data_IF_075771329370
#
_entry.id   IF_075771329370
#
_cell.length_a   1.000
_cell.length_b   1.000
_cell.length_c   1.000
_cell.angle_alpha   90.00
_cell.angle_beta   90.00
_cell.angle_gamma   90.00
#
_symmetry.space_group_name_H-M   'P 1'
#
loop_
_entity.id
_entity.type
_entity.pdbx_description
1 polymer ?
#
# COMPACT_ATOMS: atom_id res chain seq x y z
N UNK A 1 -36.24 20.25 28.74
CA UNK A 1 -35.57 20.53 28.20
C UNK A 1 -35.71 21.84 26.98
N UNK A 2 -35.75 22.69 26.83
CA UNK A 2 -36.34 23.94 25.99
C UNK A 2 -35.68 23.42 24.04
N UNK A 3 -35.97 24.30 23.52
CA UNK A 3 -35.74 24.11 21.83
C UNK A 3 -34.35 24.27 22.01
N UNK A 4 -33.47 25.37 22.61
CA UNK A 4 -32.35 25.84 22.75
C UNK A 4 -31.61 24.68 23.33
N UNK A 5 -31.61 24.22 24.36
CA UNK A 5 -31.27 22.93 24.99
C UNK A 5 -31.10 21.70 24.02
N UNK A 6 -32.30 21.82 23.53
CA UNK A 6 -32.47 20.51 22.44
C UNK A 6 -30.99 21.09 21.68
N UNK A 7 -31.06 21.97 20.85
CA UNK A 7 -30.05 22.38 19.72
C UNK A 7 -28.88 21.92 20.61
N UNK A 8 -28.11 22.66 20.98
CA UNK A 8 -26.80 22.14 21.82
C UNK A 8 -26.40 20.95 22.02
N UNK A 9 -28.10 20.22 22.88
CA UNK A 9 -27.72 18.74 22.64
C UNK A 9 -27.42 18.09 21.71
N UNK A 10 -28.39 18.09 20.73
CA UNK A 10 -28.12 17.33 19.27
C UNK A 10 -26.78 17.70 18.48
N UNK A 11 -26.53 19.14 18.56
CA UNK A 11 -24.97 19.49 18.11
C UNK A 11 -23.73 18.75 18.80
N UNK A 12 -23.80 18.81 20.05
CA UNK A 12 -23.14 17.98 20.73
C UNK A 12 -22.70 16.38 20.36
N UNK A 13 -23.66 15.76 20.21
CA UNK A 13 -24.06 14.31 19.40
C UNK A 13 -23.74 14.22 18.34
N UNK A 14 -24.08 14.83 17.43
CA UNK A 14 -23.63 15.11 16.22
C UNK A 14 -21.66 15.79 16.31
N UNK A 15 -21.04 16.55 16.66
CA UNK A 15 -20.15 16.65 17.09
C UNK A 15 -18.95 15.65 17.42
N UNK A 16 -20.02 14.68 18.42
CA UNK A 16 -18.97 13.75 18.95
C UNK A 16 -18.82 12.65 17.60
N UNK A 17 -19.85 11.94 16.96
CA UNK A 17 -19.81 10.95 16.28
C UNK A 17 -18.94 11.52 14.69
N UNK A 18 -19.61 12.88 14.62
CA UNK A 18 -18.54 13.18 12.79
C UNK A 18 -16.81 13.67 13.65
N UNK A 19 -16.35 13.69 14.75
CA UNK A 19 -15.23 13.48 15.56
C UNK A 19 -14.59 11.83 15.42
N UNK A 20 -15.59 11.16 15.73
CA UNK A 20 -15.57 9.73 15.74
C UNK A 20 -15.11 9.42 14.55
N UNK A 21 -15.76 9.72 13.47
CA UNK A 21 -15.96 9.16 12.05
C UNK A 21 -14.62 9.75 11.38
N UNK A 22 -14.36 11.14 11.35
CA UNK A 22 -13.37 11.50 10.68
C UNK A 22 -11.99 11.02 11.47
N UNK A 23 -11.68 10.34 13.19
CA UNK A 23 -10.44 9.71 13.41
C UNK A 23 -10.57 8.70 13.08
N UNK A 24 -11.48 7.72 12.25
CA UNK A 24 -11.13 6.07 11.80
C UNK A 24 -11.00 6.65 10.25
N UNK A 25 -11.80 7.17 9.21
CA UNK A 25 -11.60 7.63 7.99
C UNK A 25 -10.79 8.43 7.82
N UNK A 26 -10.47 9.47 8.18
CA UNK A 26 -9.36 10.18 7.29
C UNK A 26 -7.88 9.74 7.11
N UNK A 27 -7.35 8.87 8.72
CA UNK A 27 -6.25 8.29 8.21
C UNK A 27 -6.22 7.57 7.28
N UNK A 28 -7.37 6.57 7.25
CA UNK A 28 -7.61 5.50 6.36
C UNK A 28 -7.33 5.92 4.26
N UNK A 29 -8.30 7.10 4.59
CA UNK A 29 -8.21 8.15 2.94
C UNK A 29 -6.72 8.50 2.90
N UNK A 30 -5.77 8.94 3.78
CA UNK A 30 -4.36 9.15 3.88
C UNK A 30 -3.91 7.94 3.49
N UNK A 31 -3.63 7.26 4.48
CA UNK A 31 -2.88 5.69 4.24
C UNK A 31 -3.31 5.44 2.58
N UNK A 32 -4.56 5.07 2.16
CA UNK A 32 -4.74 4.88 1.25
C UNK A 32 -3.75 5.70 -0.20
N UNK A 33 -4.19 6.66 -0.10
CA UNK A 33 -3.40 7.44 -0.93
C UNK A 33 -2.16 7.74 -1.09
N UNK A 34 -1.67 7.43 0.35
CA UNK A 34 0.12 7.72 0.19
C UNK A 34 0.62 6.29 -0.45
N UNK A 35 0.06 4.82 -0.05
CA UNK A 35 0.28 3.42 0.21
C UNK A 35 -0.13 3.16 -1.46
N UNK A 36 -1.06 3.33 -1.78
CA UNK A 36 -1.65 2.80 -3.69
C UNK A 36 -1.54 3.88 -4.81
N UNK A 37 -1.31 5.16 -4.20
CA UNK A 37 -0.86 6.13 -5.44
C UNK A 37 -2.58 6.34 -5.60
N UNK A 38 -3.63 6.29 -5.12
CA UNK A 38 -4.93 5.99 -5.63
C UNK A 38 -5.90 7.39 -5.06
N UNK A 39 -5.62 8.04 -6.17
CA UNK A 39 -5.71 9.23 -6.38
C UNK A 39 -7.34 9.65 -6.05
N UNK A 40 -8.09 8.59 -7.20
CA UNK A 40 -9.43 8.38 -7.38
C UNK A 40 -10.43 8.23 -6.56
N UNK A 41 -9.95 7.28 -5.15
CA UNK A 41 -10.61 6.91 -3.79
C UNK A 41 -10.73 8.08 -3.12
N UNK A 42 -9.91 8.87 -3.01
CA UNK A 42 -9.91 10.56 -2.00
C UNK A 42 -10.79 10.97 -3.04
N UNK A 43 -10.06 11.69 -4.18
CA UNK A 43 -11.27 12.63 -4.61
C UNK A 43 -12.48 12.28 -5.44
N UNK A 44 -12.24 10.91 -5.68
CA UNK A 44 -13.80 10.42 -6.98
C UNK A 44 -14.31 9.14 -6.45
N UNK A 45 -14.44 9.09 -4.98
CA UNK A 45 -14.97 8.20 -4.07
C UNK A 45 -14.95 7.16 -4.54
N UNK A 46 -14.10 6.77 -5.62
CA UNK A 46 -13.45 5.18 -6.42
C UNK A 46 -12.79 4.20 -5.00
N UNK A 47 -13.91 4.02 -4.09
CA UNK A 47 -13.30 3.13 -3.03
C UNK A 47 -13.45 1.82 -3.19
N UNK A 48 -12.62 1.05 -2.00
CA UNK A 48 -13.44 -0.06 -1.85
C UNK A 48 -14.92 -0.21 -0.89
N UNK A 49 -15.67 -0.87 -1.07
CA UNK A 49 -16.84 -0.89 -0.23
C UNK A 49 -16.90 -0.05 0.84
N UNK A 50 -16.24 -0.35 1.92
CA UNK A 50 -16.46 0.22 3.14
C UNK A 50 -16.23 1.53 3.48
N UNK A 51 -15.05 2.23 2.81
CA UNK A 51 -15.09 3.68 2.61
C UNK A 51 -15.81 4.44 2.41
N UNK A 52 -16.58 3.92 1.27
CA UNK A 52 -17.50 4.85 0.10
C UNK A 52 -18.44 4.81 1.26
N UNK A 53 -19.19 3.69 1.71
CA UNK A 53 -20.58 3.29 2.80
C UNK A 53 -20.53 4.35 3.77
N UNK A 54 -19.10 4.31 4.57
CA UNK A 54 -18.99 5.40 5.54
C UNK A 54 -19.14 6.36 5.60
N UNK A 55 -18.38 6.59 4.51
CA UNK A 55 -18.87 8.48 3.95
C UNK A 55 -20.12 8.84 3.88
N UNK A 56 -21.07 7.64 3.23
CA UNK A 56 -22.30 7.79 2.42
C UNK A 56 -23.17 8.50 3.98
N UNK A 57 -23.53 7.40 4.93
CA UNK A 57 -23.70 7.37 6.15
C UNK A 57 -23.57 8.37 7.12
N UNK A 58 -22.39 9.25 6.85
CA UNK A 58 -22.03 10.19 8.03
C UNK A 58 -22.65 11.52 7.18
N UNK A 59 -22.93 11.31 6.16
CA UNK A 59 -23.14 12.23 4.77
C UNK A 59 -24.59 12.37 5.27
N UNK A 60 -25.50 11.01 5.38
CA UNK A 60 -26.58 11.18 5.87
C UNK A 60 -27.12 11.88 6.93
N UNK A 61 -26.47 10.77 8.40
CA UNK A 61 -26.37 11.33 8.93
C UNK A 61 -26.54 13.18 9.90
N UNK A 62 -25.24 13.89 8.92
CA UNK A 62 -25.33 15.45 9.00
C UNK A 62 -26.44 15.40 8.54
N UNK A 63 -27.05 15.54 7.44
CA UNK A 63 -28.57 16.08 6.68
C UNK A 63 -29.70 16.11 7.93
N UNK A 64 -29.57 14.95 8.48
CA UNK A 64 -30.66 14.75 9.15
C UNK A 64 -30.40 15.45 10.80
N UNK A 65 -28.97 15.28 11.08
CA UNK A 65 -28.94 16.53 12.23
C UNK A 65 -29.37 17.79 11.69
N UNK A 66 -29.24 18.18 11.12
CA UNK A 66 -29.09 19.79 10.42
C UNK A 66 -30.61 19.95 10.14
N UNK A 67 -31.55 18.65 9.81
CA UNK A 67 -33.00 19.08 9.77
C UNK A 67 -33.56 19.38 11.35
N UNK A 68 -33.44 18.34 11.93
CA UNK A 68 -33.32 18.46 13.58
C UNK A 68 -33.19 19.82 14.31
N UNK A 69 -32.13 20.32 14.06
CA UNK A 69 -31.47 21.29 14.28
C UNK A 69 -32.23 22.38 13.93
N UNK A 70 -32.64 22.94 12.98
CA UNK A 70 -33.56 23.45 12.37
C UNK A 70 -34.72 23.25 13.22
N UNK A 71 -35.23 22.50 13.41
CA UNK A 71 -36.74 22.70 13.72
C UNK A 71 -36.46 22.27 15.20
N UNK A 72 -35.56 22.27 15.90
CA UNK A 72 -35.04 22.41 17.59
C UNK A 72 -35.30 24.12 17.62
N UNK A 73 -34.58 25.03 17.21
CA UNK A 73 -34.24 26.19 16.63
C UNK A 73 -35.77 26.83 16.56
N UNK A 74 -36.60 26.24 15.75
CA UNK A 74 -37.64 26.55 15.49
C UNK A 74 -38.49 27.02 16.42
N UNK A 75 -38.12 25.57 17.35
CA UNK A 75 -38.92 25.85 18.10
C UNK A 75 -39.03 26.38 19.68
N UNK A 76 -37.71 26.92 19.62
CA UNK A 76 -36.96 28.13 20.65
C UNK A 76 -37.66 29.70 20.08
N UNK A 77 -38.42 29.79 19.10
CA UNK A 77 -38.76 31.20 18.54
C UNK A 77 -37.52 32.07 18.32
N UNK A 78 -36.06 31.51 17.94
CA UNK A 78 -35.51 32.50 17.36
C UNK A 78 -34.11 31.43 16.87
N UNK A 79 -34.31 31.66 15.25
CA UNK A 79 -33.28 30.95 14.26
C UNK A 79 -32.30 32.16 13.65
N UNK A 80 -30.96 31.98 14.69
CA UNK A 80 -29.86 32.79 14.33
C UNK A 80 -29.86 32.59 12.56
N UNK A 81 -30.06 33.85 11.72
CA UNK A 81 -29.76 33.79 10.85
C UNK A 81 -27.92 33.04 9.75
N UNK A 82 -27.11 33.22 10.68
CA UNK A 82 -25.87 32.74 10.56
C UNK A 82 -25.82 31.01 10.48
N UNK A 83 -26.38 30.79 11.39
CA UNK A 83 -26.82 29.67 11.89
C UNK A 83 -27.48 28.65 10.50
N UNK A 84 -29.11 28.92 10.59
CA UNK A 84 -28.90 28.41 8.92
C UNK A 84 -28.72 28.72 7.85
N UNK A 85 -27.88 29.66 7.46
CA UNK A 85 -27.20 29.84 6.45
C UNK A 85 -26.09 28.92 6.39
N UNK A 86 -24.88 28.75 7.49
CA UNK A 86 -24.41 27.60 7.22
C UNK A 86 -24.84 26.19 7.35
N UNK A 87 -25.79 25.54 8.03
CA UNK A 87 -26.18 24.50 7.79
C UNK A 87 -27.09 24.02 6.59
N UNK A 88 -27.43 25.51 6.13
CA UNK A 88 -28.27 25.19 4.52
C UNK A 88 -26.96 24.84 3.51
N UNK A 89 -25.94 25.66 3.51
CA UNK A 89 -24.98 25.31 2.73
C UNK A 89 -24.08 24.13 2.91
N UNK A 90 -23.94 23.74 4.44
CA UNK A 90 -22.90 22.39 4.60
C UNK A 90 -24.09 21.55 4.59
N UNK A 91 -25.40 21.60 4.58
CA UNK A 91 -25.98 20.38 3.82
C UNK A 91 -26.14 20.13 2.54
N UNK A 92 -26.33 21.62 1.66
CA UNK A 92 -26.37 21.09 0.18
C UNK A 92 -25.28 20.88 -0.10
N UNK A 93 -23.70 21.82 0.37
CA UNK A 93 -22.43 20.80 -0.21
C UNK A 93 -22.74 19.69 0.06
N UNK A 94 -22.59 18.99 1.28
CA UNK A 94 -22.66 17.45 1.68
C UNK A 94 -23.68 16.47 0.67
N UNK A 95 -24.82 17.03 0.37
CA UNK A 95 -25.70 16.30 -0.65
C UNK A 95 -25.01 16.55 -2.45
N UNK A 96 -24.24 18.03 -2.65
CA UNK A 96 -23.94 18.12 -4.11
C UNK A 96 -22.78 16.76 -3.61
N UNK A 97 -22.18 16.50 -3.31
CA UNK A 97 -20.74 15.39 -3.27
C UNK A 97 -21.20 14.31 -3.25
N UNK A 98 -22.49 13.98 -2.27
CA UNK A 98 -22.58 12.35 -2.38
C UNK A 98 -23.12 12.11 -3.93
N UNK A 99 -24.09 13.31 -4.28
CA UNK A 99 -24.73 12.88 -5.85
C UNK A 99 -23.96 12.69 -6.97
N UNK A 100 -22.37 13.91 -6.46
CA UNK A 100 -21.68 13.97 -7.62
C UNK A 100 -20.25 12.66 -7.59
N UNK A 101 -20.64 12.11 -6.14
CA UNK A 101 -19.54 10.60 -5.90
C UNK A 101 -18.28 11.36 -5.86
N UNK A 102 -17.76 12.49 -5.49
CA UNK A 102 -16.64 12.98 -5.01
C UNK A 102 -16.03 13.95 -4.16
N UNK A 103 -15.06 13.85 -3.38
CA UNK A 103 -14.63 14.40 -2.26
C UNK A 103 -14.84 13.77 -0.57
N UNK A 104 -14.81 12.09 -1.10
CA UNK A 104 -14.49 11.50 0.11
C UNK A 104 -13.49 12.18 0.78
N UNK A 105 -12.35 11.63 0.89
CA UNK A 105 -11.27 12.13 1.50
C UNK A 105 -11.20 13.48 1.76
N UNK A 106 -11.31 14.80 1.44
CA UNK A 106 -11.65 15.96 1.70
C UNK A 106 -12.56 15.81 2.90
N UNK A 107 -14.33 15.15 2.89
CA UNK A 107 -14.89 15.77 3.55
C UNK A 107 -14.41 14.70 5.16
N UNK A 108 -13.75 13.44 4.85
CA UNK A 108 -13.37 13.11 6.58
C UNK A 108 -12.35 14.03 7.36
N UNK A 109 -11.69 14.72 6.52
CA UNK A 109 -11.12 15.34 7.14
C UNK A 109 -11.41 16.97 7.31
N UNK A 110 -12.55 17.43 6.89
CA UNK A 110 -13.29 18.59 7.09
C UNK A 110 -14.35 18.37 8.17
N UNK A 111 -14.93 17.28 8.25
CA UNK A 111 -16.03 16.93 9.80
C UNK A 111 -15.03 16.87 10.96
N UNK A 112 -13.67 16.52 10.55
CA UNK A 112 -13.19 16.61 11.93
C UNK A 112 -12.83 18.18 12.40
N UNK A 113 -13.39 19.34 12.02
CA UNK A 113 -13.84 20.49 12.73
C UNK A 113 -14.77 20.45 13.79
N UNK A 114 -15.55 19.43 13.99
CA UNK A 114 -16.54 19.53 14.85
C UNK A 114 -16.07 18.75 16.45
N UNK A 115 -14.66 18.82 16.42
CA UNK A 115 -14.04 18.34 17.44
C UNK A 115 -13.86 19.27 18.59
N UNK A 116 -13.39 20.65 17.73
CA UNK A 116 -13.79 21.87 18.53
C UNK A 116 -15.19 22.34 18.90
N UNK A 117 -16.40 21.86 18.14
CA UNK A 117 -18.09 22.18 18.82
C UNK A 117 -18.69 21.60 19.86
N UNK A 118 -17.90 20.44 20.41
CA UNK A 118 -17.70 19.59 21.76
C UNK A 118 -17.33 20.34 22.73
N UNK A 119 -16.37 21.48 22.87
CA UNK A 119 -16.12 22.37 23.57
C UNK A 119 -17.18 23.77 23.76
N UNK A 120 -17.19 24.10 22.16
CA UNK A 120 -18.05 25.00 22.29
C UNK A 120 -19.84 25.06 22.95
N UNK A 121 -19.79 23.48 22.87
CA UNK A 121 -21.40 23.25 23.73
C UNK A 121 -21.04 23.25 25.65
N UNK A 122 -19.85 22.68 25.76
CA UNK A 122 -20.34 22.37 26.62
C UNK A 122 -19.82 23.55 27.53
N UNK A 123 -19.02 24.66 27.32
CA UNK A 123 -18.83 26.04 27.45
C UNK A 123 -20.57 26.70 27.60
N UNK A 124 -21.14 26.19 26.42
CA UNK A 124 -22.46 27.13 26.21
C UNK A 124 -22.93 26.60 27.65
N UNK A 125 -22.91 25.36 28.18
CA UNK A 125 -23.67 24.62 29.05
C UNK A 125 -23.03 25.36 30.49
N UNK A 126 -21.90 24.96 30.93
CA UNK A 126 -21.25 25.79 31.43
C UNK A 126 -21.95 27.12 32.00
N UNK A 127 -21.62 28.16 31.40
CA UNK A 127 -22.47 29.63 30.95
C UNK A 127 -23.65 29.55 31.64
N UNK A 128 -24.67 28.56 30.83
CA UNK A 128 -26.08 28.37 31.39
C UNK A 128 -26.05 28.19 33.01
N UNK A 129 -25.55 27.15 33.26
CA UNK A 129 -25.85 26.67 34.66
C UNK A 129 -24.84 27.79 35.62
N UNK A 130 -24.52 28.93 35.02
CA UNK A 130 -24.02 30.14 36.03
C UNK A 130 -22.71 29.70 36.85
N UNK A 131 -21.47 28.45 35.73
CA UNK A 131 -20.59 28.26 35.87
C UNK A 131 -19.49 28.96 35.64
N UNK A 132 -19.84 29.94 34.66
CA UNK A 132 -18.87 31.15 33.98
C UNK A 132 -17.31 31.39 34.59
N UNK A 133 -17.59 31.16 35.96
CA UNK A 133 -16.29 31.77 37.24
C UNK A 133 -15.72 30.08 37.50
N UNK A 134 -15.73 29.44 36.81
CA UNK A 134 -15.39 28.23 37.83
C UNK A 134 -13.98 27.76 36.88
N UNK A 135 -12.88 27.00 37.35
CA UNK A 135 -12.09 26.68 36.73
C UNK A 135 -11.85 26.18 35.81
N UNK A 136 -13.32 24.90 35.27
CA UNK A 136 -13.76 24.01 34.33
C UNK A 136 -14.25 24.96 33.74
N UNK A 137 -14.79 25.86 33.39
CA UNK A 137 -15.16 26.95 32.40
C UNK A 137 -13.94 27.57 31.49
N UNK A 138 -12.98 27.98 32.32
CA UNK A 138 -11.38 28.30 31.87
C UNK A 138 -10.68 26.67 31.06
N UNK A 139 -10.72 26.01 31.67
CA UNK A 139 -9.84 24.68 30.47
C UNK A 139 -10.91 24.69 29.65
N UNK A 140 -12.17 24.13 29.46
CA UNK A 140 -13.46 24.13 28.09
C UNK A 140 -12.83 25.09 27.38
N UNK A 141 -12.66 26.38 27.99
CA UNK A 141 -12.34 27.86 26.63
C UNK A 141 -10.97 27.49 26.16
N UNK A 142 -9.84 27.26 27.00
CA UNK A 142 -8.86 26.57 26.70
C UNK A 142 -8.87 25.61 25.73
N UNK A 143 -9.46 24.54 25.76
CA UNK A 143 -9.72 23.58 25.05
C UNK A 143 -10.11 23.40 23.52
N UNK A 144 -11.60 24.16 23.64
CA UNK A 144 -11.95 24.92 22.48
C UNK A 144 -10.95 25.89 21.73
N UNK A 145 -9.96 26.28 22.49
CA UNK A 145 -9.59 27.41 21.09
C UNK A 145 -8.35 26.92 20.42
N UNK A 146 -7.88 25.85 21.65
CA UNK A 146 -6.93 25.04 20.91
C UNK A 146 -7.22 24.08 19.81
N UNK A 147 -8.76 22.88 20.46
CA UNK A 147 -9.44 22.50 19.29
C UNK A 147 -9.44 22.97 18.05
N UNK A 148 -10.20 24.40 17.83
CA UNK A 148 -10.16 25.05 17.01
C UNK A 148 -9.45 25.42 16.32
N UNK A 149 -8.03 25.72 16.35
CA UNK A 149 -6.75 26.04 16.25
C UNK A 149 -6.52 24.41 15.36
N UNK A 150 -6.23 23.38 16.11
CA UNK A 150 -5.73 22.35 15.06
C UNK A 150 -6.56 21.64 14.39
N UNK A 151 -8.12 22.21 14.15
CA UNK A 151 -8.79 21.07 13.37
C UNK A 151 -9.28 22.22 12.32
N UNK A 152 -9.76 23.41 12.38
CA UNK A 152 -10.40 24.68 11.76
C UNK A 152 -9.31 25.22 11.32
N UNK A 153 -8.05 25.43 11.49
CA UNK A 153 -6.90 26.06 11.01
C UNK A 153 -6.44 25.25 10.48
N UNK A 154 -5.45 24.66 11.02
CA UNK A 154 -4.36 23.66 10.58
C UNK A 154 -4.87 22.73 9.53
N UNK A 155 -5.51 21.60 10.06
CA UNK A 155 -6.20 20.63 9.29
C UNK A 155 -6.97 20.97 8.27
N UNK A 156 -7.65 22.04 8.77
CA UNK A 156 -8.66 22.49 7.18
C UNK A 156 -7.31 23.41 6.08
N UNK A 157 -6.53 23.83 6.75
CA UNK A 157 -5.71 24.46 5.84
C UNK A 157 -4.79 23.78 4.91
N UNK A 158 -4.58 22.50 5.57
CA UNK A 158 -3.41 21.61 4.90
C UNK A 158 -4.44 20.95 3.90
N UNK A 159 -5.82 20.37 4.40
CA UNK A 159 -6.47 19.94 3.43
C UNK A 159 -7.13 20.51 2.23
N UNK A 160 -7.57 21.64 2.56
CA UNK A 160 -7.88 22.52 1.39
C UNK A 160 -6.59 22.69 0.51
N UNK A 161 -5.44 23.08 0.38
CA UNK A 161 -3.79 23.06 -0.06
C UNK A 161 -3.89 22.03 -0.96
N UNK A 162 -4.34 20.69 -0.12
CA UNK A 162 -4.02 19.41 -0.40
C UNK A 162 -5.28 19.62 -1.42
N UNK A 163 -6.35 19.53 -1.44
CA UNK A 163 -7.41 19.39 -2.15
C UNK A 163 -7.67 20.30 -3.47
N UNK A 164 -7.17 21.72 -3.57
CA UNK A 164 -7.25 22.96 -4.53
C UNK A 164 -5.87 22.02 -5.64
N UNK A 165 -4.45 22.45 -4.94
CA UNK A 165 -3.83 21.55 -5.45
C UNK A 165 -3.46 20.70 -6.27
N UNK A 166 -4.27 19.22 -5.82
CA UNK A 166 -3.55 18.17 -5.82
C UNK A 166 -4.59 17.20 -6.57
N UNK A 167 -6.10 18.02 -6.75
CA UNK A 167 -7.12 16.60 -7.60
C UNK A 167 -7.20 17.79 -9.06
N UNK A 168 -6.63 16.57 -9.66
CA UNK A 168 -6.61 17.11 -11.59
C UNK A 168 -7.88 17.35 -12.16
N UNK A 169 -9.09 17.22 -11.17
CA UNK A 169 -10.12 17.42 -12.24
C UNK A 169 -11.21 18.53 -11.61
N UNK A 170 -10.94 19.40 -10.40
CA UNK A 170 -11.46 20.51 -9.96
C UNK A 170 -11.31 21.44 -10.87
N UNK A 171 -10.41 21.88 -11.77
CA UNK A 171 -10.72 22.58 -12.56
C UNK A 171 -10.57 22.12 -14.06
N UNK A 172 -11.22 21.31 -14.84
CA UNK A 172 -10.70 20.67 -15.66
C UNK A 172 -11.99 20.52 -16.92
N UNK A 173 -13.18 20.54 -15.97
CA UNK A 173 -14.33 20.57 -17.04
C UNK A 173 -15.85 21.53 -15.96
N UNK A 174 -16.61 22.00 -16.69
CA UNK A 174 -17.47 22.55 -15.67
C UNK A 174 -18.59 22.16 -15.77
N UNK A 175 -18.78 22.19 -13.81
CA UNK A 175 -19.39 21.03 -13.94
C UNK A 175 -19.93 21.48 -12.06
N UNK A 176 -21.52 21.37 -12.01
CA UNK A 176 -22.36 22.34 -10.68
C UNK A 176 -21.51 21.42 -9.73
N UNK A 177 -20.45 20.40 -9.07
CA UNK A 177 -20.02 19.93 -8.13
C UNK A 177 -18.75 20.90 -7.72
N UNK A 178 -18.31 21.66 -8.64
CA UNK A 178 -16.96 22.57 -8.79
C UNK A 178 -17.43 24.02 -7.92
N UNK A 179 -18.68 24.08 -7.37
CA UNK A 179 -18.88 25.41 -6.52
C UNK A 179 -18.24 25.08 -5.17
N UNK A 180 -17.45 23.33 -4.95
CA UNK A 180 -17.62 23.11 -3.74
C UNK A 180 -16.27 24.06 -3.42
N UNK A 181 -15.35 23.64 -4.09
CA UNK A 181 -13.77 24.47 -3.73
C UNK A 181 -14.19 25.70 -3.49
N UNK A 182 -15.24 26.58 -4.24
CA UNK A 182 -15.01 28.41 -3.82
C UNK A 182 -15.62 28.06 -2.17
N UNK A 183 -16.84 27.17 -2.39
CA UNK A 183 -17.01 27.12 -0.61
C UNK A 183 -16.07 26.71 0.66
N UNK A 184 -15.47 26.16 0.23
CA UNK A 184 -14.41 25.65 1.05
C UNK A 184 -13.36 26.93 1.74
N UNK A 185 -13.01 27.41 0.67
CA UNK A 185 -12.40 28.67 0.77
C UNK A 185 -12.57 29.66 1.03
N UNK A 186 -14.76 30.15 0.95
CA UNK A 186 -14.71 30.76 1.77
C UNK A 186 -14.93 30.49 3.10
N UNK A 187 -15.25 29.32 3.29
CA UNK A 187 -15.47 28.37 5.02
C UNK A 187 -13.75 28.87 5.34
N UNK A 188 -13.27 28.49 5.11
CA UNK A 188 -11.66 28.61 5.81
C UNK A 188 -11.70 30.11 6.34
N UNK A 189 -12.19 31.22 5.06
CA UNK A 189 -12.03 32.66 5.53
C UNK A 189 -12.74 33.10 6.58
N UNK A 190 -13.95 32.57 6.84
CA UNK A 190 -14.30 32.49 8.26
C UNK A 190 -13.75 31.93 9.15
N UNK A 191 -13.17 30.76 9.06
CA UNK A 191 -12.80 29.79 10.27
C UNK A 191 -11.71 30.59 10.66
N UNK A 192 -10.58 31.54 10.12
CA UNK A 192 -9.40 32.20 10.51
C UNK A 192 -10.30 33.63 10.67
N UNK A 193 -11.43 34.09 10.54
CA UNK A 193 -11.96 35.35 11.31
C UNK A 193 -12.25 35.20 12.57
N UNK A 194 -13.38 33.80 12.87
CA UNK A 194 -13.58 33.36 13.84
C UNK A 194 -11.98 32.95 15.13
N UNK A 195 -11.45 32.74 14.45
CA UNK A 195 -10.20 32.31 15.19
C UNK A 195 -9.57 33.60 15.79
N UNK A 196 -9.42 34.93 14.81
CA UNK A 196 -8.91 36.14 15.12
C UNK A 196 -9.86 36.33 16.45
N UNK A 197 -10.89 36.16 16.23
CA UNK A 197 -11.94 36.88 17.83
C UNK A 197 -11.88 35.70 18.55
N UNK A 198 -11.64 34.30 18.37
CA UNK A 198 -11.20 33.80 19.74
C UNK A 198 -9.59 34.15 20.68
N UNK A 199 -8.42 34.46 19.75
CA UNK A 199 -7.16 34.61 20.12
C UNK A 199 -7.42 35.91 20.95
N UNK A 200 -8.01 37.22 20.50
CA UNK A 200 -8.70 38.60 21.19
C UNK A 200 -9.61 37.94 22.78
N UNK A 201 -10.23 37.19 22.73
CA UNK A 201 -11.05 36.85 23.69
C UNK A 201 -9.96 35.91 24.81
N UNK A 202 -9.25 35.17 24.26
CA UNK A 202 -7.96 34.46 24.47
C UNK A 202 -7.06 35.41 25.77
N UNK A 203 -6.48 36.71 24.68
CA UNK A 203 -5.33 37.58 25.23
C UNK A 203 -6.28 38.57 25.87
N UNK A 204 -7.79 38.78 26.00
CA UNK A 204 -8.26 40.00 27.05
C UNK A 204 -8.64 39.15 28.27
N UNK A 205 -8.18 38.04 28.32
CA UNK A 205 -8.63 37.10 30.18
C UNK A 205 -7.59 37.26 30.42
N UNK A 206 -6.09 37.01 30.06
CA UNK A 206 -4.57 36.69 30.44
C UNK A 206 -4.99 38.00 30.65
N UNK A 207 -4.44 38.64 31.53
CA UNK A 207 -3.62 40.17 32.07
C UNK A 207 -2.65 40.02 31.62
N UNK A 208 -2.24 40.03 30.07
CA UNK A 208 -0.80 40.11 29.50
C UNK A 208 -1.04 41.82 28.95
N UNK A 209 -0.23 42.10 29.01
CA UNK A 209 -0.28 43.91 28.47
C UNK A 209 0.64 43.68 27.07
N UNK A 210 -0.27 43.34 26.33
CA UNK A 210 0.36 42.94 24.89
C UNK A 210 -0.61 43.42 23.98
N UNK A 211 -1.02 44.62 23.36
CA UNK A 211 -2.13 44.86 22.46
C UNK A 211 -2.37 43.72 21.75
N UNK A 212 -3.64 42.94 21.44
CA UNK A 212 -4.30 41.80 20.51
C UNK A 212 -4.00 42.25 19.55
N UNK A 213 -3.16 41.60 18.77
CA UNK A 213 -2.68 41.66 17.13
C UNK A 213 -3.46 42.15 16.48
N UNK A 214 -3.69 43.03 15.19
CA UNK A 214 -4.54 43.21 14.36
C UNK A 214 -4.89 42.01 13.70
N UNK A 215 -6.13 42.25 12.74
CA UNK A 215 -6.41 41.30 11.57
C UNK A 215 -5.41 40.67 10.74
N UNK A 216 -4.71 41.87 10.20
CA UNK A 216 -3.42 41.88 9.77
C UNK A 216 -2.42 40.97 10.09
N UNK A 217 -2.01 41.35 11.15
CA UNK A 217 -0.91 40.55 11.59
C UNK A 217 -1.30 39.06 12.24
N UNK A 218 -2.66 38.84 12.53
CA UNK A 218 -3.16 37.81 12.82
C UNK A 218 -3.45 36.69 11.83
N UNK A 219 -3.81 37.11 10.82
CA UNK A 219 -3.91 36.42 9.53
C UNK A 219 -2.50 36.20 8.69
N UNK A 220 -1.72 37.04 8.79
CA UNK A 220 0.45 36.77 8.40
C UNK A 220 0.84 35.97 9.63
N UNK A 221 0.48 35.85 11.24
CA UNK A 221 0.92 34.72 11.96
C UNK A 221 0.60 33.53 11.45
N UNK A 222 -0.91 33.80 11.26
CA UNK A 222 -1.65 32.08 10.83
C UNK A 222 -1.00 31.39 9.44
N UNK A 223 -1.10 32.24 8.17
CA UNK A 223 -0.75 32.24 7.19
C UNK A 223 1.02 31.27 7.24
N UNK A 224 2.12 32.07 7.98
CA UNK A 224 3.35 31.70 8.37
C UNK A 224 3.58 30.55 9.03
N UNK A 225 2.40 30.26 10.29
CA UNK A 225 2.37 29.25 10.73
C UNK A 225 1.69 28.09 9.68
N UNK A 226 0.34 28.21 8.91
CA UNK A 226 0.33 27.25 8.59
C UNK A 226 1.31 26.65 7.09
N UNK A 227 2.02 27.99 6.56
CA UNK A 227 3.04 27.04 5.73
C UNK A 227 4.31 26.71 6.73
N UNK A 228 4.44 27.42 7.81
CA UNK A 228 5.80 26.41 8.43
C UNK A 228 5.41 25.00 8.92
N UNK A 229 4.12 24.90 9.27
CA UNK A 229 3.51 23.72 9.87
C UNK A 229 3.82 22.80 8.63
N UNK A 230 3.16 23.25 7.38
CA UNK A 230 3.17 22.40 5.99
C UNK A 230 4.88 22.00 5.93
N UNK A 231 5.84 23.01 5.84
CA UNK A 231 7.28 23.35 5.64
C UNK A 231 7.72 22.06 6.47
N UNK A 232 7.67 21.46 7.41
CA UNK A 232 7.93 20.35 8.78
C UNK A 232 7.23 19.24 8.74
N UNK A 233 5.84 19.39 8.69
CA UNK A 233 4.99 18.38 8.14
C UNK A 233 5.17 17.95 6.57
N UNK A 234 5.90 18.72 5.53
CA UNK A 234 6.09 18.25 4.79
C UNK A 234 7.27 17.89 4.14
N UNK A 235 7.96 18.49 4.95
CA UNK A 235 9.84 17.75 5.30
C UNK A 235 9.94 16.13 5.77
N UNK A 236 8.98 15.94 7.04
CA UNK A 236 8.54 15.03 7.76
C UNK A 236 8.11 13.22 6.86
N UNK A 237 6.72 14.34 5.92
CA UNK A 237 5.98 12.95 4.97
C UNK A 237 7.11 13.14 3.52
N UNK A 238 7.71 13.98 3.05
CA UNK A 238 8.46 13.79 1.88
C UNK A 238 9.60 13.05 1.75
N UNK A 239 10.71 13.07 2.90
CA UNK A 239 11.43 11.68 3.28
C UNK A 239 10.76 10.73 3.27
N UNK A 240 9.66 10.05 4.46
CA UNK A 240 9.12 9.05 4.08
C UNK A 240 8.83 8.86 2.94
N UNK A 241 8.08 9.49 1.72
CA UNK A 241 7.30 9.27 0.58
C UNK A 241 8.02 9.36 -0.71
N UNK A 242 9.32 9.98 -0.87
CA UNK A 242 10.09 9.69 -1.63
C UNK A 242 10.90 8.31 -1.56
N UNK A 243 11.08 8.01 0.01
CA UNK A 243 11.81 6.64 0.25
C UNK A 243 11.02 5.63 -0.01
N UNK A 244 9.55 5.64 0.01
CA UNK A 244 8.83 4.55 -0.10
C UNK A 244 8.30 4.84 -2.14
N UNK A 245 8.70 5.90 -2.37
CA UNK A 245 8.20 6.06 -3.93
C UNK A 245 9.64 5.35 -4.64
N UNK A 246 10.48 5.85 -4.23
CA UNK A 246 12.21 5.10 -4.26
C UNK A 246 12.41 3.54 -4.20
N UNK A 247 11.88 3.43 -3.04
CA UNK A 247 11.42 1.64 -2.32
C UNK A 247 10.51 0.83 -3.94
N UNK A 248 9.52 1.60 -4.39
CA UNK A 248 8.36 1.26 -4.96
C UNK A 248 8.77 1.42 -6.46
N UNK A 249 9.53 2.18 -6.98
CA UNK A 249 10.16 2.43 -8.54
C UNK A 249 11.12 1.19 -8.53
N UNK A 250 12.05 1.10 -7.13
CA UNK A 250 13.18 0.12 -7.39
C UNK A 250 12.35 -1.52 -7.47
N UNK A 251 11.45 -1.77 -6.41
CA UNK A 251 10.74 -2.88 -6.42
C UNK A 251 10.13 -3.28 -8.11
N UNK A 252 9.47 -2.17 -8.68
CA UNK A 252 8.60 -1.83 -10.24
C UNK A 252 10.35 -2.49 -11.10
N UNK A 253 11.37 -1.47 -10.87
CA UNK A 253 12.64 -1.88 -11.88
C UNK A 253 13.03 -3.36 -11.83
N UNK A 254 13.19 -4.19 -10.20
CA UNK A 254 13.63 -5.72 -10.41
C UNK A 254 12.39 -6.34 -10.64
N UNK A 255 11.33 -6.61 -10.69
CA UNK A 255 10.53 -6.80 -11.23
C UNK A 255 10.34 -7.28 -12.48
N UNK A 256 10.69 -6.12 -13.51
CA UNK A 256 10.48 -5.71 -14.86
C UNK A 256 12.03 -6.74 -15.32
N UNK A 257 12.69 -6.57 -14.63
CA UNK A 257 14.29 -6.85 -15.56
C UNK A 257 14.29 -8.70 -14.96
N UNK A 258 13.59 -8.61 -13.71
CA UNK A 258 13.14 -10.56 -13.33
C UNK A 258 12.03 -10.86 -14.54
N UNK A 259 11.11 -10.65 -14.87
CA UNK A 259 10.00 -11.12 -15.66
C UNK A 259 10.67 -10.69 -17.13
N UNK A 260 11.53 -10.27 -17.80
CA UNK A 260 12.20 -10.36 -18.88
C UNK A 260 13.32 -11.48 -19.08
N UNK A 261 13.79 -11.44 -17.72
CA UNK A 261 14.68 -12.70 -17.76
C UNK A 261 13.79 -14.34 -18.31
N UNK A 262 13.09 -14.20 -17.09
CA UNK A 262 12.26 -15.44 -16.97
C UNK A 262 11.59 -15.35 -18.80
N UNK A 263 10.97 -14.56 -19.32
CA UNK A 263 10.97 -14.60 -20.38
C UNK A 263 11.71 -15.31 -21.49
N UNK A 264 12.56 -14.63 -21.08
CA UNK A 264 13.77 -15.03 -22.17
C UNK A 264 14.31 -16.52 -21.95
N UNK A 265 14.18 -17.04 -20.63
CA UNK A 265 14.53 -18.72 -20.57
C UNK A 265 13.56 -19.61 -20.85
N UNK A 266 11.94 -19.18 -20.75
CA UNK A 266 10.98 -20.49 -20.59
C UNK A 266 10.18 -19.80 -21.71
N UNK A 267 9.50 -18.59 -22.33
CA UNK A 267 9.28 -18.69 -23.35
C UNK A 267 9.09 -19.06 -24.13
N UNK A 268 8.26 -19.78 -24.93
CA UNK A 268 8.47 -20.97 -26.43
C UNK A 268 9.11 -19.74 -26.97
N UNK A 269 8.38 -19.08 -27.82
CA UNK A 269 8.78 -17.78 -28.92
C UNK A 269 9.58 -17.21 -28.71
N UNK A 270 10.28 -16.52 -26.95
CA UNK A 270 11.24 -16.04 -26.94
C UNK A 270 12.78 -16.58 -26.40
N UNK A 271 12.63 -17.64 -25.94
CA UNK A 271 13.89 -18.30 -25.88
C UNK A 271 15.10 -17.75 -26.26
N UNK A 272 16.15 -16.89 -25.25
CA UNK A 272 17.48 -16.17 -25.94
C UNK A 272 18.54 -16.03 -25.06
N UNK A 273 19.11 -16.40 -25.36
CA UNK A 273 20.45 -16.81 -24.01
C UNK A 273 21.24 -15.20 -24.58
N UNK A 274 21.21 -13.96 -25.46
CA UNK A 274 21.72 -13.13 -25.44
C UNK A 274 21.11 -12.00 -24.65
N UNK A 275 19.36 -12.04 -24.62
CA UNK A 275 18.34 -11.16 -23.80
C UNK A 275 18.51 -11.84 -22.85
N UNK A 276 18.78 -13.30 -22.06
CA UNK A 276 18.67 -13.63 -20.48
C UNK A 276 19.89 -12.87 -20.56
N UNK A 277 21.10 -12.74 -20.58
CA UNK A 277 22.41 -12.31 -20.35
C UNK A 277 22.31 -10.74 -19.93
N UNK A 278 21.92 -9.93 -21.43
CA UNK A 278 21.07 -8.79 -20.88
C UNK A 278 20.81 -8.36 -19.84
N UNK A 279 20.17 -9.17 -18.63
CA UNK A 279 19.48 -8.58 -17.63
C UNK A 279 20.23 -9.27 -16.31
N UNK A 280 21.80 -9.71 -16.43
CA UNK A 280 22.71 -9.93 -15.87
C UNK A 280 23.70 -8.90 -15.96
N UNK A 281 24.36 -8.61 -14.40
CA UNK A 281 25.58 -8.00 -14.49
C UNK A 281 27.12 -8.19 -14.86
N UNK A 282 28.50 -7.98 -14.70
CA UNK A 282 29.38 -8.26 -15.51
C UNK A 282 29.84 -9.47 -15.08
N UNK A 283 29.43 -9.72 -13.42
CA UNK A 283 30.25 -11.03 -12.86
C UNK A 283 28.87 -11.93 -12.07
N UNK A 284 27.66 -12.37 -13.25
CA UNK A 284 26.71 -12.98 -12.43
C UNK A 284 27.34 -14.18 -11.84
N UNK A 285 26.50 -15.14 -11.16
CA UNK A 285 26.63 -16.39 -11.02
C UNK A 285 24.90 -16.75 -10.44
N UNK A 286 24.74 -18.12 -11.32
CA UNK A 286 23.50 -19.25 -11.44
C UNK A 286 23.99 -20.62 -10.62
N UNK A 287 23.17 -20.36 -9.80
CA UNK A 287 23.70 -22.11 -9.07
C UNK A 287 21.86 -22.75 -9.03
N UNK A 288 21.90 -23.92 -9.47
CA UNK A 288 20.72 -24.75 -9.18
C UNK A 288 21.18 -25.80 -7.93
N UNK A 289 20.61 -25.40 -6.70
CA UNK A 289 21.36 -25.57 -5.20
C UNK A 289 21.67 -27.33 -5.27
N UNK A 290 20.36 -27.73 -5.60
CA UNK A 290 20.25 -29.70 -5.80
C UNK A 290 21.10 -30.44 -6.19
N UNK A 291 21.30 -29.66 -7.76
CA UNK A 291 22.22 -30.48 -8.36
C UNK A 291 23.59 -29.85 -8.37
N UNK A 292 23.83 -29.12 -8.40
CA UNK A 292 25.21 -28.13 -7.98
C UNK A 292 25.26 -28.09 -9.69
N UNK A 293 24.39 -27.17 -10.54
CA UNK A 293 24.57 -26.88 -11.80
C UNK A 293 24.39 -25.67 -12.01
N UNK A 294 25.26 -25.17 -12.97
CA UNK A 294 25.21 -23.59 -12.94
C UNK A 294 26.75 -22.52 -13.28
N UNK A 295 27.12 -21.61 -13.28
CA UNK A 295 28.25 -21.02 -13.89
C UNK A 295 28.49 -19.63 -13.19
N UNK A 296 30.00 -19.66 -12.78
CA UNK A 296 30.45 -18.18 -12.41
C UNK A 296 31.25 -17.23 -13.17
N UNK A 297 30.50 -16.13 -13.96
CA UNK A 297 31.03 -15.18 -14.92
C UNK A 297 30.58 -15.15 -15.72
N UNK A 298 30.26 -14.22 -16.92
CA UNK A 298 29.61 -13.89 -18.05
C UNK A 298 29.44 -15.32 -19.07
N UNK A 299 30.59 -15.64 -19.10
CA UNK A 299 31.21 -16.83 -20.24
C UNK A 299 30.63 -18.16 -19.44
N UNK A 300 30.79 -18.69 -18.37
CA UNK A 300 30.67 -19.81 -17.77
C UNK A 300 28.98 -19.33 -17.51
N UNK A 301 27.82 -18.80 -17.35
CA UNK A 301 26.93 -18.51 -17.30
C UNK A 301 26.32 -18.61 -18.37
N UNK A 302 26.76 -18.05 -19.61
CA UNK A 302 26.23 -17.88 -21.30
C UNK A 302 26.16 -19.33 -21.47
N UNK A 303 27.60 -20.44 -21.57
CA UNK A 303 28.07 -21.48 -21.61
C UNK A 303 26.75 -22.69 -20.76
N UNK A 304 26.11 -22.34 -19.69
CA UNK A 304 25.74 -23.04 -18.77
C UNK A 304 24.18 -23.09 -19.88
N UNK A 305 23.82 -21.63 -19.73
CA UNK A 305 22.07 -21.42 -20.61
C UNK A 305 21.99 -21.84 -21.58
N UNK A 306 23.40 -21.75 -22.78
CA UNK A 306 22.93 -22.25 -24.31
C UNK A 306 22.98 -23.84 -24.16
N UNK A 307 24.27 -24.77 -23.33
CA UNK A 307 24.09 -26.14 -23.66
C UNK A 307 23.19 -26.76 -22.33
N UNK A 308 22.70 -25.98 -21.33
CA UNK A 308 21.86 -27.14 -20.18
C UNK A 308 21.21 -26.84 -19.69
N UNK A 309 20.48 -25.46 -20.21
CA UNK A 309 19.04 -24.83 -19.49
C UNK A 309 18.09 -24.50 -20.63
N UNK A 310 18.69 -23.39 -21.09
CA UNK A 310 17.30 -22.78 -21.92
C UNK A 310 16.70 -23.15 -23.07
N UNK A 311 17.59 -24.04 -23.71
CA UNK A 311 17.53 -25.14 -24.74
C UNK A 311 16.99 -26.12 -24.56
N UNK A 312 17.51 -26.65 -22.85
CA UNK A 312 16.99 -27.78 -22.41
C UNK A 312 15.77 -28.28 -22.12
N UNK A 313 15.20 -26.81 -21.73
CA UNK A 313 13.78 -26.98 -21.01
C UNK A 313 12.48 -27.51 -22.06
N UNK A 314 11.91 -28.57 -21.47
CA UNK A 314 10.59 -28.84 -22.19
C UNK A 314 9.18 -28.06 -21.99
N UNK A 315 8.51 -28.26 -22.92
CA UNK A 315 7.04 -27.77 -22.33
C UNK A 315 6.69 -28.04 -20.80
N UNK A 316 7.08 -26.38 -20.26
CA UNK A 316 6.27 -26.75 -18.30
C UNK A 316 5.55 -25.65 -18.04
N UNK A 317 4.71 -25.84 -17.59
CA UNK A 317 3.65 -24.59 -16.80
C UNK A 317 4.14 -24.49 -15.64
N UNK A 318 4.63 -22.87 -15.10
CA UNK A 318 5.15 -22.53 -14.38
C UNK A 318 3.83 -21.53 -13.62
N UNK A 319 3.28 -21.96 -12.46
CA UNK A 319 2.84 -21.47 -11.85
C UNK A 319 3.14 -20.33 -10.96
N UNK A 320 2.66 -19.03 -10.25
CA UNK A 320 3.68 -18.17 -9.44
C UNK A 320 2.57 -18.39 -8.44
N UNK A 321 3.35 -18.98 -7.24
CA UNK A 321 3.06 -18.90 -5.71
C UNK A 321 2.75 -17.61 -4.66
N UNK A 322 4.24 -17.34 -4.67
CA UNK A 322 4.42 -15.95 -4.09
C UNK A 322 5.84 -15.36 -4.59
N UNK A 323 5.84 -14.10 -4.33
CA UNK A 323 6.69 -12.89 -4.76
C UNK A 323 7.37 -12.42 -3.68
N UNK A 324 8.17 -12.14 -2.70
CA UNK A 324 8.42 -11.24 -2.02
C UNK A 324 10.16 -10.21 -2.80
N UNK A 325 9.94 -9.03 -2.39
CA UNK A 325 10.77 -8.27 -3.17
C UNK A 325 11.03 -7.16 -2.32
N UNK A 326 12.57 -7.50 -1.89
CA UNK A 326 13.44 -6.60 -1.04
C UNK A 326 14.23 -5.25 -1.76
N UNK A 327 15.11 -5.05 -0.87
CA UNK A 327 15.86 -3.67 -1.55
C UNK A 327 16.41 -4.01 -2.60
N UNK A 328 17.28 -5.24 -3.17
CA UNK A 328 18.31 -5.63 -3.75
C UNK A 328 17.45 -7.39 -4.26
N UNK A 329 16.68 -7.65 -4.13
CA UNK A 329 16.90 -9.09 -4.16
C UNK A 329 15.03 -9.46 -4.47
N UNK A 330 14.47 -10.06 -5.25
CA UNK A 330 13.58 -11.08 -5.60
C UNK A 330 13.89 -12.39 -5.04
N UNK A 331 12.69 -12.79 -4.23
CA UNK A 331 12.52 -14.36 -3.73
C UNK A 331 11.19 -14.74 -4.36
N UNK A 332 10.82 -15.48 -5.55
CA UNK A 332 9.96 -16.06 -6.19
C UNK A 332 9.64 -17.55 -5.91
N UNK A 333 8.74 -17.78 -5.40
CA UNK A 333 7.73 -18.98 -5.42
C UNK A 333 6.84 -19.66 -6.36
N UNK A 334 7.12 -20.82 -6.77
CA UNK A 334 6.35 -20.97 -8.45
C UNK A 334 6.07 -23.03 -8.46
N UNK A 335 5.28 -23.35 -8.52
CA UNK A 335 5.17 -24.68 -9.01
C UNK A 335 5.11 -24.65 -10.75
N UNK A 336 6.14 -25.81 -10.54
CA UNK A 336 6.62 -26.09 -11.57
C UNK A 336 5.72 -27.81 -12.28
N UNK A 337 5.27 -27.66 -13.12
CA UNK A 337 4.73 -29.04 -13.91
C UNK A 337 5.36 -29.55 -15.25
N UNK A 338 5.88 -30.44 -15.20
CA UNK A 338 6.62 -31.09 -16.51
C UNK A 338 6.26 -32.33 -16.84
N UNK A 339 6.88 -32.73 -18.26
CA UNK A 339 6.73 -34.43 -18.17
C UNK A 339 8.58 -34.32 -19.33
N UNK A 340 8.91 -35.39 -18.62
CA UNK A 340 10.57 -35.61 -18.70
C UNK A 340 10.65 -36.58 -20.07
N UNK A 341 10.08 -35.49 -21.01
CA UNK A 341 10.29 -36.50 -22.38
C UNK A 341 11.93 -36.18 -23.17
N UNK A 342 12.93 -35.36 -22.29
CA UNK A 342 13.88 -35.48 -23.06
C UNK A 342 15.07 -35.08 -21.99
N UNK A 343 16.58 -34.99 -21.90
CA UNK A 343 17.68 -35.05 -21.03
C UNK A 343 17.21 -33.52 -20.54
N UNK A 344 17.09 -33.52 -19.10
CA UNK A 344 16.65 -32.09 -18.14
C UNK A 344 18.01 -31.87 -17.70
N UNK A 345 19.40 -31.62 -18.14
CA UNK A 345 20.63 -31.43 -17.29
C UNK A 345 20.71 -30.95 -16.12
N UNK A 346 19.88 -29.67 -16.17
CA UNK A 346 19.57 -28.83 -14.63
C UNK A 346 19.08 -29.15 -13.31
N UNK A 347 17.82 -30.06 -13.59
CA UNK A 347 16.79 -31.07 -13.13
C UNK A 347 17.62 -32.08 -12.22
N UNK A 348 17.76 -33.21 -13.25
CA UNK A 348 18.40 -34.38 -13.22
C UNK A 348 19.54 -34.92 -13.76
N UNK A 349 20.85 -34.35 -14.25
CA UNK A 349 22.01 -34.48 -14.50
C UNK A 349 22.26 -35.82 -15.49
N UNK A 350 22.10 -37.04 -14.82
CA UNK A 350 22.53 -38.04 -15.44
C UNK A 350 21.18 -39.32 -15.48
N UNK A 351 19.85 -38.60 -15.57
CA UNK A 351 19.06 -39.29 -16.20
C UNK A 351 18.28 -39.11 -17.35
N UNK A 352 18.42 -40.60 -17.84
CA UNK A 352 17.55 -40.52 -19.34
C UNK A 352 15.88 -40.04 -18.99
N UNK A 353 15.02 -39.69 -20.63
CA UNK A 353 13.87 -39.39 -20.77
C UNK A 353 13.14 -40.81 -20.19
N UNK A 354 12.05 -40.03 -18.82
CA UNK A 354 11.34 -41.38 -18.26
C UNK A 354 9.91 -41.46 -18.76
N UNK A 355 9.63 -40.47 -19.17
CA UNK A 355 8.21 -40.03 -19.73
C UNK A 355 7.40 -39.93 -18.65
N UNK A 356 7.95 -39.78 -17.37
CA UNK A 356 7.16 -39.47 -16.25
C UNK A 356 6.38 -37.73 -16.17
N UNK A 357 4.96 -37.45 -15.31
CA UNK A 357 4.98 -36.01 -15.53
C UNK A 357 5.03 -35.93 -14.08
N UNK A 358 6.38 -34.68 -13.55
CA UNK A 358 6.70 -34.33 -12.38
C UNK A 358 5.91 -32.79 -12.12
N UNK A 359 5.19 -32.42 -10.95
CA UNK A 359 5.22 -31.62 -10.21
C UNK A 359 5.86 -31.05 -8.70
N UNK A 360 6.25 -30.17 -8.96
CA UNK A 360 7.06 -29.78 -7.88
C UNK A 360 7.48 -28.43 -7.11
N UNK A 361 7.09 -27.42 -6.13
CA UNK A 361 7.73 -26.22 -5.57
C UNK A 361 9.00 -26.35 -5.99
N UNK A 362 9.29 -25.14 -6.63
CA UNK A 362 10.84 -24.02 -6.72
C UNK A 362 10.87 -23.17 -6.49
N UNK A 363 11.91 -22.59 -5.53
CA UNK A 363 12.16 -21.24 -5.15
C UNK A 363 13.37 -20.37 -5.93
N UNK A 364 12.95 -19.21 -6.59
CA UNK A 364 14.23 -18.64 -7.04
C UNK A 364 14.53 -17.65 -6.34
N UNK A 365 15.95 -17.53 -5.62
CA UNK A 365 16.42 -16.27 -5.00
C UNK A 365 16.85 -15.71 -5.97
N UNK A 366 16.78 -14.34 -6.28
CA UNK A 366 17.92 -13.49 -7.64
C UNK A 366 18.10 -12.19 -6.92
N UNK A 367 19.32 -12.02 -6.50
CA UNK A 367 20.32 -10.97 -6.05
C UNK A 367 20.40 -10.09 -7.10
N UNK A 368 20.09 -8.78 -6.68
CA UNK A 368 20.62 -7.70 -7.78
C UNK A 368 21.73 -6.90 -7.25
N UNK A 369 22.66 -6.54 -8.12
CA UNK A 369 23.76 -4.85 -8.09
C UNK A 369 23.22 -4.45 -9.09
N UNK A 370 22.74 -2.84 -8.93
CA UNK A 370 22.19 -2.00 -9.83
C UNK A 370 21.15 -2.55 -10.15
N UNK A 371 20.65 -2.12 -10.91
CA UNK A 371 19.73 -2.65 -12.05
C UNK A 371 19.44 -4.21 -12.58
N UNK A 372 20.61 -4.88 -12.47
CA UNK A 372 21.19 -6.11 -13.19
C UNK A 372 21.46 -7.13 -12.07
N UNK A 373 20.76 -8.55 -12.64
CA UNK A 373 20.59 -9.80 -11.93
C UNK A 373 22.44 -9.96 -11.65
N UNK A 374 22.57 -10.44 -10.43
CA UNK A 374 24.36 -10.77 -10.24
C UNK A 374 24.09 -12.00 -9.41
N UNK A 375 23.09 -12.41 -8.74
CA UNK A 375 23.31 -13.98 -8.59
C UNK A 375 21.28 -14.39 -8.64
N UNK A 376 21.46 -15.72 -9.07
CA UNK A 376 20.86 -16.88 -8.85
C UNK A 376 20.59 -17.88 -8.08
N UNK A 377 20.09 -18.06 -7.32
CA UNK A 377 19.93 -19.61 -6.18
C UNK A 377 18.80 -19.94 -6.37
N UNK A 378 18.65 -21.49 -7.31
CA UNK A 378 17.44 -21.42 -7.60
C UNK A 378 17.27 -23.34 -6.35
N UNK A 379 16.19 -23.31 -5.61
CA UNK A 379 15.89 -24.43 -4.62
C UNK A 379 14.74 -25.55 -5.14
N UNK A 380 14.56 -26.37 -5.04
CA UNK A 380 13.51 -27.75 -4.70
C UNK A 380 13.95 -28.67 -3.88
N UNK A 381 12.99 -29.62 -3.63
CA UNK A 381 12.94 -30.88 -3.48
C UNK A 381 13.57 -32.07 -4.59
N UNK A 382 14.78 -32.22 -4.41
CA UNK A 382 14.88 -33.12 -4.90
C UNK A 382 14.57 -34.85 -5.26
N UNK A 383 14.61 -35.26 -3.66
CA UNK A 383 13.98 -36.30 -3.60
C UNK A 383 12.32 -36.37 -3.77
N UNK A 384 11.78 -35.17 -3.55
CA UNK A 384 10.37 -35.38 -4.54
C UNK A 384 10.20 -35.43 -6.25
N UNK A 385 11.32 -34.71 -6.50
CA UNK A 385 11.47 -34.70 -8.26
C UNK A 385 12.04 -36.34 -8.51
N UNK A 386 12.67 -37.02 -7.84
CA UNK A 386 13.21 -38.16 -8.09
C UNK A 386 12.60 -39.35 -7.52
N UNK A 387 11.65 -38.88 -6.44
CA UNK A 387 10.81 -40.53 -6.56
C UNK A 387 9.64 -40.19 -7.77
N UNK A 388 9.15 -39.17 -7.92
CA UNK A 388 8.37 -38.74 -8.89
C UNK A 388 8.65 -39.40 -10.44
N UNK A 389 10.39 -39.39 -10.62
CA UNK A 389 10.98 -40.19 -11.60
C UNK A 389 11.25 -41.77 -11.87
N UNK A 390 10.76 -42.06 -10.29
CA UNK A 390 10.91 -43.54 -10.54
C UNK A 390 12.20 -43.97 -9.82
N UNK A 391 13.29 -43.10 -9.54
CA UNK A 391 14.39 -42.90 -9.44
C UNK A 391 14.74 -43.72 -7.59
N UNK A 392 13.80 -43.46 -6.55
CA UNK A 392 14.15 -43.31 -5.30
C UNK A 392 12.60 -44.05 -5.00
N UNK A 393 12.30 -45.21 -4.53
CA UNK A 393 11.57 -46.55 -3.64
C UNK A 393 10.03 -45.56 -3.69
N UNK A 394 9.01 -45.57 -4.22
CA UNK A 394 7.23 -44.93 -4.16
C UNK A 394 7.31 -45.48 -2.32
N UNK A 395 7.53 -46.24 -2.04
CA UNK A 395 6.91 -46.68 -0.67
C UNK A 395 7.74 -46.10 0.60
N UNK A 396 8.85 -45.48 0.56
CA UNK A 396 9.31 -43.73 1.17
C UNK A 396 8.11 -42.98 1.64
N UNK A 397 8.02 -43.34 2.95
CA UNK A 397 7.05 -42.14 3.74
C UNK A 397 7.22 -40.86 3.77
N UNK A 398 8.18 -40.99 4.29
CA UNK A 398 8.78 -39.75 4.01
C UNK A 398 9.38 -38.50 3.10
N UNK A 399 9.23 -39.18 2.43
CA UNK A 399 9.67 -38.55 0.51
C UNK A 399 7.69 -38.33 0.11
N UNK A 400 7.60 -37.16 0.17
CA UNK A 400 5.85 -36.81 -0.60
C UNK A 400 6.73 -36.47 -2.20
N UNK A 401 5.26 -36.63 -2.96
CA UNK A 401 5.30 -36.66 -4.12
C UNK A 401 4.48 -35.34 -5.01
N UNK A 402 3.65 -35.29 -5.44
CA UNK A 402 3.26 -34.02 -6.28
C UNK A 402 2.48 -33.35 -5.01
N UNK A 403 1.81 -34.09 -4.11
CA UNK A 403 1.27 -33.14 -2.93
C UNK A 403 1.88 -31.88 -2.39
N UNK A 404 3.13 -32.11 -2.41
CA UNK A 404 4.07 -30.52 -2.09
C UNK A 404 3.58 -29.44 -2.43
N UNK A 405 3.24 -29.31 -3.38
CA UNK A 405 2.80 -28.67 -4.81
C UNK A 405 1.21 -28.31 -4.68
N UNK A 406 0.29 -29.22 -4.37
CA UNK A 406 -1.11 -29.14 -4.44
C UNK A 406 -1.24 -28.49 -3.04
N UNK A 407 -0.72 -29.04 -1.90
CA UNK A 407 -0.80 -28.26 -0.81
C UNK A 407 -0.57 -26.91 -0.75
N UNK A 408 0.60 -26.42 -1.03
CA UNK A 408 1.29 -25.37 -0.86
C UNK A 408 0.50 -23.82 -1.14
N UNK A 409 -0.53 -24.24 -1.94
CA UNK A 409 -1.72 -22.72 -2.18
C UNK A 409 -2.67 -22.70 -1.20
N UNK A 410 -2.81 -24.05 -0.76
CA UNK A 410 -4.15 -24.21 0.17
C UNK A 410 -3.66 -24.06 1.31
N UNK A 411 -2.90 -24.03 2.16
CA UNK A 411 -2.23 -23.90 3.60
C UNK A 411 -3.05 -24.76 4.48
N UNK A 412 -3.35 -25.95 3.61
CA UNK A 412 -3.77 -27.30 4.70
C UNK A 412 -2.54 -28.43 4.77
N UNK A 413 -1.88 -28.59 5.36
CA UNK A 413 -1.43 -29.33 5.84
C UNK A 413 -2.12 -31.10 5.89
N UNK A 414 -0.90 -32.12 5.56
CA UNK A 414 -1.59 -33.57 6.13
C UNK A 414 -2.18 -33.64 6.92
N UNK A 415 -3.18 -34.37 7.48
CA UNK A 415 -3.31 -34.48 8.54
C UNK A 415 -2.33 -35.23 9.91
N UNK A 416 -3.29 -35.00 10.84
CA UNK A 416 -2.13 -35.50 12.09
C UNK A 416 -1.43 -36.65 11.40
N UNK A 417 -0.09 -36.51 11.89
CA UNK A 417 1.01 -37.49 11.89
C UNK A 417 1.19 -38.61 12.97
N UNK A 418 -0.07 -39.86 12.33
CA UNK A 418 -0.13 -41.14 13.26
C UNK A 418 1.52 -41.79 13.44
N UNK A 419 1.99 -41.56 14.45
CA UNK A 419 3.58 -42.07 14.71
C UNK A 419 3.47 -43.77 14.71
N UNK A 420 3.84 -44.27 14.02
CA UNK A 420 3.71 -45.89 14.21
C UNK A 420 5.25 -45.99 13.17
N UNK A 421 6.46 -46.38 13.76
CA UNK A 421 6.76 -47.57 13.26
C UNK A 421 8.52 -46.89 14.03
N UNK A 422 9.23 -47.80 14.56
CA UNK A 422 10.60 -47.43 14.88
C UNK A 422 11.20 -47.93 14.23
N UNK A 423 12.58 -47.09 14.07
CA UNK A 423 13.34 -46.82 13.07
C UNK A 423 14.32 -48.20 13.32
N UNK A 424 15.28 -49.01 12.10
CA UNK A 424 15.95 -49.70 12.01
C UNK A 424 17.25 -48.95 12.01
N UNK A 425 17.99 -49.66 12.49
CA UNK A 425 19.62 -49.14 12.55
C UNK A 425 20.52 -49.05 10.89
N UNK A 426 21.07 -48.26 10.52
CA UNK A 426 21.43 -47.56 9.38
C UNK A 426 23.24 -48.51 9.49
N UNK A 427 22.99 -49.59 8.40
CA UNK A 427 24.51 -50.18 7.88
C UNK A 427 25.19 -49.19 7.01
N UNK A 428 26.39 -48.83 7.49
CA UNK A 428 27.38 -48.26 6.35
C UNK A 428 27.73 -48.92 4.93
N UNK A 429 27.15 -48.90 3.96
CA UNK A 429 28.11 -49.52 2.75
C UNK A 429 29.15 -48.23 2.02
N UNK A 430 30.23 -49.12 1.37
CA UNK A 430 31.29 -48.98 1.04
C UNK A 430 31.70 -48.33 -0.16
N UNK A 431 32.66 -47.05 -0.87
CA UNK A 431 32.28 -46.27 -1.77
C UNK A 431 32.93 -46.84 -3.14
N UNK A 432 31.63 -46.69 -4.07
CA UNK A 432 31.92 -47.17 -5.75
C UNK A 432 32.47 -45.98 -5.93
N UNK A 433 33.45 -46.51 -7.48
CA UNK A 433 34.44 -45.76 -8.22
C UNK A 433 33.82 -44.22 -8.87
N UNK A 434 34.72 -43.90 -9.69
CA UNK A 434 33.80 -42.73 -10.49
C UNK A 434 33.73 -43.26 -11.76
N UNK A 435 32.53 -42.64 -12.42
CA UNK A 435 32.52 -42.94 -13.92
C UNK A 435 32.55 -41.86 -14.42
N UNK A 436 33.08 -41.91 -16.05
CA UNK A 436 33.55 -40.83 -16.89
C UNK A 436 32.52 -39.58 -17.62
N UNK A 437 33.02 -38.78 -17.76
CA UNK A 437 32.32 -37.75 -18.15
C UNK A 437 32.21 -37.63 -20.11
N UNK A 438 30.88 -37.81 -20.66
CA UNK A 438 30.73 -37.61 -22.28
C UNK A 438 30.27 -36.28 -22.31
N UNK A 439 31.30 -35.64 -23.13
CA UNK A 439 30.67 -34.62 -24.08
C UNK A 439 29.32 -34.38 -24.83
N UNK A 440 28.34 -33.66 -24.60
CA UNK A 440 26.98 -33.26 -25.14
C UNK A 440 27.55 -32.22 -26.11
N UNK A 441 26.91 -32.45 -27.63
CA UNK A 441 27.44 -31.50 -28.30
C UNK A 441 26.14 -30.15 -28.19
N UNK A 442 26.22 -29.07 -28.77
CA UNK A 442 25.73 -28.02 -28.64
C UNK A 442 25.30 -27.42 -30.07
N UNK A 443 23.78 -26.89 -30.22
CA UNK A 443 23.23 -27.28 -31.29
C UNK A 443 23.36 -25.59 -31.95
N UNK A 444 23.12 -25.77 -33.22
CA UNK A 444 23.61 -24.70 -34.41
C UNK A 444 23.53 -23.14 -33.89
N UNK A 445 22.42 -22.85 -33.05
CA UNK A 445 21.44 -21.87 -32.68
C UNK A 445 22.56 -21.09 -31.52
N UNK A 446 22.95 -22.39 -30.69
CA UNK A 446 24.09 -21.73 -29.78
C UNK A 446 25.38 -21.64 -29.91
N UNK A 447 25.95 -21.98 -30.78
CA UNK A 447 26.98 -21.98 -31.85
C UNK A 447 27.53 -20.04 -31.61
N UNK A 448 26.46 -19.54 -32.88
CA UNK A 448 26.16 -18.38 -33.47
C UNK A 448 26.29 -16.93 -32.02
N UNK A 449 25.36 -17.52 -31.50
CA UNK A 449 25.19 -16.71 -30.33
C UNK A 449 26.33 -16.38 -29.28
N UNK A 450 27.08 -17.47 -28.87
CA UNK A 450 28.22 -17.36 -28.34
C UNK A 450 29.64 -16.42 -28.79
N UNK A 451 29.65 -16.73 -30.28
CA UNK A 451 30.62 -15.89 -30.31
C UNK A 451 30.12 -14.48 -30.85
N UNK A 452 29.04 -14.00 -31.01
CA UNK A 452 28.28 -12.58 -31.08
C UNK A 452 28.61 -11.89 -29.52
N UNK A 453 28.71 -12.59 -28.53
CA UNK A 453 28.98 -12.60 -26.68
C UNK A 453 30.27 -12.19 -26.68
N UNK A 454 31.06 -13.04 -27.50
CA UNK A 454 32.75 -12.92 -26.91
C UNK A 454 33.60 -11.75 -27.86
N UNK A 455 32.21 -11.25 -28.89
CA UNK A 455 32.72 -9.83 -29.71
C UNK A 455 32.52 -8.66 -29.19
N UNK A 456 31.10 -9.15 -27.80
CA UNK A 456 30.52 -7.60 -27.26
C UNK A 456 31.49 -8.01 -25.55
N UNK A 457 32.17 -8.58 -25.35
CA UNK A 457 32.93 -9.02 -24.02
C UNK A 457 34.38 -8.44 -24.34
N UNK A 458 34.96 -8.39 -25.42
CA UNK A 458 36.22 -7.94 -25.89
C UNK A 458 36.60 -6.41 -26.35
#
# INVERSE_FOLDING_TARGET
MNGEELSYALSTYHAILATIFSAVYAPRFVNLKITTGDEACYYECNCPDDLWKGVYAMCIIMVIYFALDIVAMKSSGNVPLVVLFHHSAFGFAGMLQLWAGRNCGPFSWLIGGELSTIFLNARWFLKRSGRSSSRLYVIVQGLFAVTFFLTRVLIYGVGLYDFVSNDPNIFRRVEVWQIIPFLFVAMYGLNLYWFSKILRIVFKGIKVKVSPPSFATTLLLILCLTTTSFSLFHSSIFDHEELLTVSAQRAGTLTRVWDNHMKAEFHPNHKSVIETMKTMNAHPSVNHVPTQIGGVGTLSVADFYTSKFIFQNPAMDVTPVSRTIGKNSIVDEMIINLTHDRAIPWLVPSLEPTFATITFPLVAIVIFEGDLISHERIYWDQATVLKQLGVIDASISDVTGPEQASLLPSNKLLGEFHSSSSFPPLTPSEPSSPHSDKKIGLSKKGENEIDEIKRLTN
#
